data_IF_005131237563
#
_entry.id   IF_005131237563
#
_cell.length_a   1.000
_cell.length_b   1.000
_cell.length_c   1.000
_cell.angle_alpha   90.00
_cell.angle_beta   90.00
_cell.angle_gamma   90.00
#
_symmetry.space_group_name_H-M   'P 1'
#
loop_
_entity.id
_entity.type
_entity.pdbx_description
1 polymer ?
#
# COMPACT_ATOMS: atom_id res chain seq x y z
N UNK A 1 -19.30 3.10 14.38
CA UNK A 1 -18.18 3.46 12.93
C UNK A 1 -16.14 3.21 13.96
N UNK A 2 -16.44 2.17 13.45
CA UNK A 2 -14.63 1.14 14.25
C UNK A 2 -13.28 1.72 13.54
N UNK A 3 -13.76 3.38 12.88
CA UNK A 3 -13.12 3.65 11.73
C UNK A 3 -11.58 4.01 12.28
N UNK A 4 -11.03 4.19 13.27
CA UNK A 4 -9.85 4.31 13.98
C UNK A 4 -8.74 3.16 13.48
N UNK A 5 -9.04 2.24 13.33
CA UNK A 5 -8.31 1.31 12.47
C UNK A 5 -7.70 1.74 11.51
N UNK A 6 -8.35 1.75 10.70
CA UNK A 6 -8.38 2.53 8.77
C UNK A 6 -7.58 3.60 8.57
N UNK A 7 -8.08 4.67 9.92
CA UNK A 7 -7.52 6.00 9.58
C UNK A 7 -5.73 5.50 10.43
N UNK A 8 -5.39 4.95 11.70
CA UNK A 8 -4.27 4.62 12.16
C UNK A 8 -3.34 3.79 11.16
N UNK A 9 -3.93 2.68 10.02
CA UNK A 9 -3.17 2.05 9.32
C UNK A 9 -2.95 3.11 7.60
N UNK A 10 -3.46 4.01 7.75
CA UNK A 10 -3.38 4.98 6.53
C UNK A 10 -2.39 6.00 6.98
N UNK A 11 -2.38 6.40 8.36
CA UNK A 11 -1.13 7.29 9.03
C UNK A 11 -0.16 6.86 9.31
N UNK A 12 -0.30 5.61 9.16
CA UNK A 12 1.53 4.61 9.40
C UNK A 12 1.85 4.96 8.00
N UNK A 13 1.20 4.10 7.01
CA UNK A 13 1.18 4.87 5.38
C UNK A 13 2.14 6.00 5.16
N UNK A 14 1.51 6.98 5.60
CA UNK A 14 1.42 8.44 5.25
C UNK A 14 3.09 8.96 6.13
N UNK A 15 3.75 7.74 7.18
CA UNK A 15 5.07 8.23 7.62
C UNK A 15 4.81 8.55 8.44
N UNK A 16 3.89 9.23 9.50
CA UNK A 16 3.91 10.16 10.53
C UNK A 16 3.40 9.59 11.73
N UNK A 17 3.53 9.77 12.98
CA UNK A 17 3.92 9.62 14.00
C UNK A 17 2.10 9.66 14.53
N UNK A 18 1.72 8.52 14.94
CA UNK A 18 -0.04 8.33 14.87
C UNK A 18 -0.26 9.23 16.22
N UNK A 19 0.74 9.20 17.29
CA UNK A 19 0.57 9.93 18.78
C UNK A 19 0.11 11.41 18.83
N UNK A 20 1.07 12.29 17.22
CA UNK A 20 0.87 13.41 16.81
C UNK A 20 -0.69 13.77 16.99
N UNK A 21 -0.90 12.74 15.35
CA UNK A 21 -2.20 12.84 14.50
C UNK A 21 -3.20 12.56 15.48
N UNK A 22 -3.43 11.99 16.50
CA UNK A 22 -4.73 12.07 17.55
C UNK A 22 -4.33 13.19 18.31
N UNK A 23 -3.87 14.09 18.72
CA UNK A 23 -3.67 15.39 19.39
C UNK A 23 -4.51 16.11 18.31
N UNK A 24 -4.59 16.00 17.35
CA UNK A 24 -4.99 17.12 16.04
C UNK A 24 -6.01 16.87 15.38
N UNK A 25 -7.04 17.27 15.50
CA UNK A 25 -8.18 16.34 14.73
C UNK A 25 -8.36 17.28 13.28
N UNK A 26 -7.70 18.20 12.97
CA UNK A 26 -8.14 19.11 11.67
C UNK A 26 -7.47 17.69 10.65
N UNK A 27 -5.77 17.52 11.38
CA UNK A 27 -4.89 16.94 10.52
C UNK A 27 -5.41 15.57 10.01
N UNK A 28 -6.48 14.96 10.84
CA UNK A 28 -7.06 13.68 10.07
C UNK A 28 -7.18 13.50 8.55
N UNK A 29 -8.08 14.06 8.50
CA UNK A 29 -8.42 13.91 6.73
C UNK A 29 -7.20 14.27 6.10
N UNK A 30 -6.10 15.25 6.00
CA UNK A 30 -5.24 15.04 5.49
C UNK A 30 -3.99 14.23 5.13
N UNK A 31 -3.52 13.17 6.48
CA UNK A 31 -3.08 12.54 6.39
C UNK A 31 -3.62 11.24 6.05
N UNK A 32 -4.75 11.27 6.48
CA UNK A 32 -5.54 9.70 5.74
C UNK A 32 -5.32 10.03 3.88
N UNK A 33 -5.39 10.94 3.87
CA UNK A 33 -5.68 11.00 1.80
C UNK A 33 -4.22 11.21 1.78
N UNK A 34 -3.31 11.42 2.11
CA UNK A 34 -1.64 11.68 1.92
C UNK A 34 -1.25 10.10 2.16
N UNK A 35 -1.89 8.79 2.88
CA UNK A 35 -2.02 7.41 3.38
C UNK A 35 -2.47 6.25 2.24
N UNK A 36 -3.18 7.15 2.23
CA UNK A 36 -4.32 6.31 1.02
C UNK A 36 -3.30 6.74 -0.29
N UNK A 37 -3.07 7.45 -1.10
CA UNK A 37 -2.77 7.93 -2.35
C UNK A 37 -1.35 6.74 -1.93
N UNK A 38 -0.28 7.34 -1.16
CA UNK A 38 1.06 6.09 -1.16
C UNK A 38 0.27 4.49 -1.33
N UNK A 39 -0.62 4.41 -0.51
CA UNK A 39 -0.95 2.66 -0.53
C UNK A 39 -1.33 2.61 -1.49
N UNK A 40 -2.64 3.16 -2.31
CA UNK A 40 -2.61 3.02 -3.72
C UNK A 40 -1.86 2.97 -4.43
N UNK A 41 -0.86 3.85 -4.67
CA UNK A 41 0.65 3.67 -5.67
C UNK A 41 1.35 2.86 -5.64
N UNK A 42 1.35 1.99 -4.56
CA UNK A 42 2.33 1.16 -4.01
C UNK A 42 1.64 -0.31 -4.58
N UNK A 43 0.36 -0.52 -4.15
CA UNK A 43 -0.72 -1.34 -4.73
C UNK A 43 -0.40 -1.85 -6.18
N UNK A 44 -0.81 -0.71 -7.00
CA UNK A 44 -0.72 -0.50 -8.79
C UNK A 44 0.68 -1.03 -9.24
N UNK A 45 1.58 -0.19 -8.47
CA UNK A 45 3.21 -0.68 -8.55
C UNK A 45 3.11 -2.17 -8.86
N UNK A 46 2.88 -3.00 -7.24
CA UNK A 46 2.86 -4.26 -7.31
C UNK A 46 2.42 -5.05 -8.49
N UNK A 47 1.05 -4.56 -8.65
CA UNK A 47 0.43 -5.48 -9.49
C UNK A 47 0.76 -5.29 -11.08
N UNK A 48 1.42 -4.11 -11.31
CA UNK A 48 1.65 -3.62 -12.76
C UNK A 48 3.23 -4.60 -13.24
N UNK A 49 4.21 -4.53 -11.88
CA UNK A 49 5.33 -5.33 -11.58
C UNK A 49 4.98 -7.07 -12.06
N UNK A 50 4.27 -7.46 -10.65
CA UNK A 50 3.85 -8.55 -10.96
C UNK A 50 3.54 -9.07 -12.65
N UNK A 51 2.62 -8.78 -12.93
CA UNK A 51 1.96 -8.68 -14.07
C UNK A 51 2.99 -8.48 -15.01
N UNK A 52 3.86 -7.83 -15.00
CA UNK A 52 5.11 -7.54 -16.15
C UNK A 52 6.21 -9.10 -15.76
N UNK A 53 6.20 -9.18 -14.30
CA UNK A 53 6.73 -10.26 -14.37
C UNK A 53 6.87 -11.66 -14.90
N UNK A 54 5.49 -11.83 -14.75
CA UNK A 54 4.60 -13.36 -15.47
C UNK A 54 4.93 -13.03 -16.66
N UNK A 55 4.37 -12.31 -17.35
CA UNK A 55 5.07 -12.39 -19.05
C UNK A 55 6.44 -12.38 -19.75
N UNK A 56 7.59 -12.09 -18.07
CA UNK A 56 8.97 -11.91 -18.83
C UNK A 56 9.39 -13.81 -18.95
N UNK A 57 8.95 -14.15 -17.96
CA UNK A 57 9.63 -15.63 -17.50
C UNK A 57 8.24 -16.46 -18.39
N UNK A 58 7.49 -16.06 -18.70
CA UNK A 58 6.30 -16.84 -19.52
C UNK A 58 6.99 -18.25 -20.00
N UNK A 59 6.63 -19.34 -19.53
CA UNK A 59 6.93 -20.74 -20.13
C UNK A 59 7.90 -21.38 -19.05
N UNK A 60 8.39 -20.53 -18.25
CA UNK A 60 9.37 -21.28 -17.04
C UNK A 60 8.41 -21.75 -16.08
N UNK A 61 8.67 -23.00 -15.66
CA UNK A 61 8.29 -23.71 -14.29
C UNK A 61 7.88 -22.57 -12.99
N UNK A 62 8.62 -21.36 -13.07
CA UNK A 62 9.13 -20.88 -11.67
C UNK A 62 7.98 -19.01 -12.00
N UNK A 63 7.15 -19.19 -13.13
CA UNK A 63 6.37 -17.81 -13.72
C UNK A 63 5.64 -17.52 -12.59
N UNK A 64 4.87 -18.36 -12.08
CA UNK A 64 3.75 -17.98 -11.01
C UNK A 64 4.39 -17.36 -9.91
N UNK A 65 5.34 -18.23 -9.63
CA UNK A 65 6.29 -17.55 -8.33
C UNK A 65 6.77 -16.11 -8.23
N UNK A 66 7.40 -15.97 -9.62
CA UNK A 66 7.95 -14.69 -9.47
C UNK A 66 6.93 -13.75 -9.52
N UNK A 67 5.75 -13.66 -10.44
CA UNK A 67 4.85 -12.80 -10.77
C UNK A 67 4.38 -12.72 -9.18
N UNK A 68 3.77 -13.58 -8.40
CA UNK A 68 3.13 -13.28 -6.87
C UNK A 68 4.16 -12.80 -5.78
N UNK A 69 5.48 -13.18 -5.69
CA UNK A 69 6.35 -12.71 -4.80
C UNK A 69 6.86 -11.20 -5.27
N UNK A 70 6.78 -10.73 -6.23
CA UNK A 70 6.45 -9.67 -6.36
C UNK A 70 5.16 -8.37 -6.64
N UNK A 71 3.97 -9.69 -6.84
CA UNK A 71 2.63 -9.10 -7.03
C UNK A 71 2.23 -8.56 -5.49
N UNK A 72 2.67 -9.37 -4.41
CA UNK A 72 2.91 -9.02 -2.96
C UNK A 72 3.81 -8.24 -2.02
N UNK A 73 4.62 -7.83 -2.84
CA UNK A 73 6.03 -7.34 -2.75
C UNK A 73 5.41 -5.47 -2.91
#
# INVERSE_FOLDING_TARGET
MNDGRLQRFFWICAGTPVEIIEKYPTEHAKYFGIGATIFFTALFAALSGGYALYFVFAGAPFDWFASILFGIF
#
